data_IF_006894679575
#
_entry.id   IF_006894679575
#
_cell.length_a   1.000
_cell.length_b   1.000
_cell.length_c   1.000
_cell.angle_alpha   90.00
_cell.angle_beta   90.00
_cell.angle_gamma   90.00
#
_symmetry.space_group_name_H-M   'P 1'
#
loop_
_entity.id
_entity.type
_entity.pdbx_description
1 polymer ?
#
# COMPACT_ATOMS: atom_id res chain seq x y z
N UNK A 1 -20.51 63.59 21.41
CA UNK A 1 -19.07 64.37 21.91
C UNK A 1 -17.62 63.73 21.44
N UNK A 2 -17.30 64.40 20.43
CA UNK A 2 -15.83 64.69 20.24
C UNK A 2 -14.73 63.59 19.89
N UNK A 3 -14.52 63.22 18.85
CA UNK A 3 -14.06 62.79 17.51
C UNK A 3 -12.14 63.15 17.83
N UNK A 4 -11.11 62.85 17.69
CA UNK A 4 -9.91 63.47 17.40
C UNK A 4 -9.30 62.11 16.47
N UNK A 5 -9.17 62.57 15.05
CA UNK A 5 -8.37 62.36 14.21
C UNK A 5 -6.95 62.76 14.08
N UNK A 6 -6.07 61.70 14.09
CA UNK A 6 -4.72 62.49 14.26
C UNK A 6 -4.11 61.13 12.57
N UNK A 7 -3.85 62.14 12.01
CA UNK A 7 -3.24 61.99 10.31
C UNK A 7 -1.80 62.29 10.64
N UNK A 8 -1.23 61.23 10.35
CA UNK A 8 0.38 61.38 10.23
C UNK A 8 1.24 61.11 8.70
N UNK A 9 1.17 61.75 7.51
CA UNK A 9 1.87 61.66 6.22
C UNK A 9 3.17 61.81 6.77
N UNK A 10 3.96 60.42 6.27
CA UNK A 10 5.34 60.14 6.34
C UNK A 10 5.47 59.90 4.62
N UNK A 11 5.96 61.04 4.03
CA UNK A 11 6.89 61.10 2.39
C UNK A 11 8.07 60.23 2.59
N UNK A 12 7.77 59.72 1.41
CA UNK A 12 9.07 59.52 0.52
C UNK A 12 10.49 58.79 0.65
N UNK A 13 11.21 57.94 0.01
CA UNK A 13 12.16 58.04 -0.53
C UNK A 13 12.17 56.80 -1.50
N UNK A 14 12.32 56.58 -2.28
CA UNK A 14 12.73 55.86 -3.51
C UNK A 14 14.15 55.72 -3.71
N UNK A 15 14.83 54.68 -3.24
CA UNK A 15 15.85 54.32 -3.82
C UNK A 15 15.82 52.95 -5.02
N UNK A 16 16.28 53.97 -6.11
CA UNK A 16 16.52 53.08 -7.48
C UNK A 16 17.84 52.34 -7.38
N UNK A 17 17.89 51.34 -7.39
CA UNK A 17 19.37 50.67 -7.66
C UNK A 17 19.41 49.72 -8.96
N UNK A 18 20.39 51.03 -9.53
CA UNK A 18 20.63 50.86 -11.09
C UNK A 18 21.05 49.50 -11.41
N UNK A 19 20.64 48.54 -12.38
CA UNK A 19 21.68 47.68 -13.23
C UNK A 19 22.53 47.97 -14.01
N UNK A 20 23.67 47.19 -13.72
CA UNK A 20 24.97 47.93 -14.55
C UNK A 20 25.50 46.36 -15.11
N UNK A 21 24.79 46.75 -16.40
CA UNK A 21 25.25 45.89 -17.87
C UNK A 21 26.86 46.05 -18.10
N UNK A 22 27.14 45.36 -18.09
CA UNK A 22 28.64 45.01 -18.42
C UNK A 22 28.66 44.16 -19.66
N UNK A 23 28.65 44.83 -20.80
CA UNK A 23 28.63 43.62 -21.65
C UNK A 23 30.21 43.85 -22.26
N UNK A 24 30.71 43.04 -22.50
CA UNK A 24 32.10 42.73 -22.83
C UNK A 24 32.06 41.73 -24.45
N UNK A 25 32.32 42.22 -25.75
CA UNK A 25 31.83 41.66 -26.97
C UNK A 25 33.27 41.20 -26.93
N UNK A 26 33.88 40.33 -26.99
CA UNK A 26 35.13 39.49 -27.53
C UNK A 26 34.58 38.46 -29.08
N UNK A 27 34.73 39.05 -29.74
CA UNK A 27 34.98 38.57 -30.72
C UNK A 27 36.14 37.45 -30.78
N UNK A 28 36.49 36.23 -30.55
CA UNK A 28 37.25 35.26 -31.03
C UNK A 28 36.37 33.87 -31.90
N UNK A 29 36.50 33.73 -33.35
CA UNK A 29 36.35 33.18 -34.13
C UNK A 29 37.20 31.96 -33.80
N UNK A 30 36.93 30.39 -33.29
CA UNK A 30 36.95 29.20 -33.83
C UNK A 30 36.17 28.13 -33.66
N UNK A 31 36.32 27.20 -34.80
CA UNK A 31 36.13 26.01 -34.88
C UNK A 31 34.62 25.32 -33.53
N UNK A 32 33.77 24.82 -33.94
CA UNK A 32 32.74 24.54 -33.70
C UNK A 32 33.30 22.92 -32.80
N UNK A 33 33.03 22.96 -31.41
CA UNK A 33 32.21 21.54 -31.14
C UNK A 33 31.08 21.63 -30.35
N UNK A 34 29.65 21.98 -30.81
CA UNK A 34 28.56 21.81 -30.16
C UNK A 34 28.78 20.65 -28.77
N UNK A 35 28.98 20.75 -27.66
CA UNK A 35 29.03 20.30 -26.55
C UNK A 35 27.21 20.25 -26.09
N UNK A 36 26.53 19.50 -26.95
CA UNK A 36 25.38 18.82 -26.09
C UNK A 36 25.51 18.42 -24.32
N UNK A 37 25.26 19.87 -23.48
CA UNK A 37 24.93 19.41 -22.10
C UNK A 37 23.72 18.38 -22.39
N UNK A 38 23.59 17.56 -22.47
CA UNK A 38 22.02 16.71 -22.04
C UNK A 38 22.43 16.93 -20.21
N UNK A 39 21.30 17.87 -20.18
CA UNK A 39 21.12 17.74 -18.72
C UNK A 39 20.23 16.73 -18.25
N UNK A 40 21.06 15.40 -18.01
CA UNK A 40 20.46 14.28 -17.34
C UNK A 40 19.46 14.96 -16.50
N UNK A 41 18.58 15.06 -16.31
CA UNK A 41 16.92 14.90 -15.88
C UNK A 41 17.19 14.06 -14.31
N UNK A 42 17.24 14.52 -13.58
CA UNK A 42 17.33 13.25 -12.53
C UNK A 42 16.41 12.89 -12.32
N UNK A 43 16.05 11.75 -12.95
CA UNK A 43 14.76 10.62 -12.81
C UNK A 43 14.64 10.67 -10.75
N UNK A 44 13.72 10.44 -9.98
CA UNK A 44 13.56 10.52 -8.72
C UNK A 44 13.21 9.24 -9.00
N UNK A 45 13.69 8.05 -8.85
CA UNK A 45 13.27 6.52 -9.04
C UNK A 45 13.14 6.11 -7.46
N UNK A 46 12.18 6.79 -7.00
CA UNK A 46 11.68 6.43 -5.39
C UNK A 46 10.49 6.07 -5.07
N UNK A 47 10.07 4.83 -4.36
CA UNK A 47 9.01 4.18 -4.12
C UNK A 47 8.20 5.42 -3.11
N UNK A 48 6.38 5.42 -3.43
CA UNK A 48 6.01 6.43 -2.70
C UNK A 48 4.91 5.29 -1.70
N UNK A 49 4.52 6.01 -0.49
CA UNK A 49 3.77 5.48 0.27
C UNK A 49 2.89 6.37 0.40
N UNK A 50 1.78 6.24 0.47
CA UNK A 50 0.95 7.74 0.73
C UNK A 50 -0.28 7.33 1.57
N UNK A 51 0.00 6.84 3.24
CA UNK A 51 -1.10 6.29 4.50
C UNK A 51 -1.79 7.36 4.24
N UNK A 52 -3.43 7.23 4.10
CA UNK A 52 -4.28 8.26 4.56
C UNK A 52 -4.63 7.83 5.74
N UNK A 53 -4.58 8.39 6.36
CA UNK A 53 -5.22 8.34 8.19
C UNK A 53 -5.47 9.64 8.39
N UNK A 54 -6.56 9.12 9.70
CA UNK A 54 -7.46 10.34 10.50
C UNK A 54 -7.16 10.08 11.82
N UNK A 55 -6.37 11.35 12.72
CA UNK A 55 -6.65 11.56 14.41
C UNK A 55 -7.92 10.85 14.83
N UNK A 56 -7.80 9.93 15.54
CA UNK A 56 -8.67 9.46 16.83
C UNK A 56 -8.75 10.33 17.97
N UNK A 57 -7.28 10.52 18.79
CA UNK A 57 -7.57 10.99 19.71
C UNK A 57 -6.97 9.98 20.56
N UNK A 58 -6.36 9.98 22.24
CA UNK A 58 -5.10 9.69 22.94
C UNK A 58 -6.23 8.13 23.56
N UNK A 59 -5.35 7.45 24.39
CA UNK A 59 -5.50 6.58 24.67
C UNK A 59 -6.97 6.08 26.12
N UNK A 60 -7.03 7.79 26.60
CA UNK A 60 -7.68 7.49 27.87
C UNK A 60 -9.15 7.97 27.50
N UNK A 61 -9.46 8.57 26.49
CA UNK A 61 -10.47 8.88 26.46
C UNK A 61 -11.28 7.68 25.60
N UNK A 62 -12.57 7.20 25.75
CA UNK A 62 -13.47 6.00 25.72
C UNK A 62 -13.71 5.94 24.16
N UNK A 63 -12.58 5.81 22.88
CA UNK A 63 -12.24 5.99 22.08
C UNK A 63 -13.23 4.88 21.22
N UNK A 64 -13.63 3.69 21.56
CA UNK A 64 -14.58 2.43 20.63
C UNK A 64 -15.76 3.39 20.72
N UNK A 65 -15.95 4.22 21.43
CA UNK A 65 -17.78 5.13 21.37
C UNK A 65 -17.61 6.17 20.56
N UNK A 66 -16.07 6.91 20.33
CA UNK A 66 -15.96 8.05 19.33
C UNK A 66 -16.06 7.36 17.29
N UNK A 67 -15.29 6.31 17.83
CA UNK A 67 -15.10 5.60 15.95
C UNK A 67 -16.31 5.09 15.52
N UNK A 68 -17.08 4.20 16.59
CA UNK A 68 -18.25 3.70 16.50
C UNK A 68 -19.60 4.29 16.82
N UNK A 69 -19.98 5.38 17.76
CA UNK A 69 -21.07 5.80 17.82
C UNK A 69 -21.55 7.35 16.81
N UNK A 70 -20.16 7.98 16.21
CA UNK A 70 -20.44 9.03 15.54
C UNK A 70 -21.32 8.46 14.34
N UNK A 71 -22.82 8.34 14.32
CA UNK A 71 -23.83 8.35 12.95
C UNK A 71 -23.40 9.17 12.02
N UNK A 72 -22.24 9.50 11.72
CA UNK A 72 -21.42 10.68 10.58
C UNK A 72 -20.81 9.19 9.41
N UNK A 73 -21.31 9.25 8.30
CA UNK A 73 -20.40 8.55 7.53
C UNK A 73 -19.13 8.31 7.65
N UNK A 74 -18.59 8.54 9.02
CA UNK A 74 -17.10 8.50 9.03
C UNK A 74 -16.85 7.65 10.30
N UNK A 75 -16.69 6.51 10.29
CA UNK A 75 -16.35 5.18 11.25
C UNK A 75 -14.85 4.53 10.98
N UNK A 76 -14.79 3.67 12.44
CA UNK A 76 -13.52 3.06 11.75
C UNK A 76 -13.73 1.59 12.49
N UNK A 77 -12.98 0.56 12.02
CA UNK A 77 -13.23 -0.49 12.26
C UNK A 77 -11.44 -1.28 13.42
N UNK A 78 -12.08 -2.09 14.60
CA UNK A 78 -10.83 -2.17 15.22
C UNK A 78 -10.95 -3.54 14.75
N UNK A 79 -10.18 -5.00 15.50
CA UNK A 79 -9.56 -6.08 14.69
C UNK A 79 -10.53 -7.40 14.42
N UNK A 80 -11.76 -7.29 15.35
CA UNK A 80 -12.88 -8.38 15.79
C UNK A 80 -13.92 -8.19 14.50
N UNK A 81 -14.24 -7.12 14.47
CA UNK A 81 -14.86 -6.11 12.97
C UNK A 81 -14.63 -6.89 12.13
N UNK A 82 -13.09 -6.71 11.59
CA UNK A 82 -12.27 -6.97 10.30
C UNK A 82 -11.85 -8.18 10.56
N UNK A 83 -11.91 -9.43 11.74
CA UNK A 83 -11.70 -10.80 11.26
C UNK A 83 -13.24 -11.28 11.12
N UNK A 84 -14.25 -10.39 11.34
CA UNK A 84 -15.65 -11.03 11.56
C UNK A 84 -15.60 -10.84 9.83
N UNK A 85 -15.59 -9.68 9.58
CA UNK A 85 -15.80 -8.81 8.56
C UNK A 85 -15.23 -10.00 6.83
N UNK A 86 -14.35 -10.52 7.69
CA UNK A 86 -13.98 -11.43 6.25
C UNK A 86 -13.89 -12.74 6.40
N UNK A 87 -14.67 -13.48 7.56
CA UNK A 87 -15.01 -14.55 7.77
C UNK A 87 -12.89 -15.03 8.67
N UNK A 88 -12.33 -14.43 8.89
CA UNK A 88 -10.80 -15.17 9.65
C UNK A 88 -11.20 -15.48 10.99
N UNK A 89 -12.37 -14.85 11.51
CA UNK A 89 -12.52 -15.70 13.11
C UNK A 89 -12.52 -16.68 13.15
N UNK A 90 -13.33 -17.57 11.89
CA UNK A 90 -13.68 -18.90 12.11
C UNK A 90 -12.66 -19.76 12.14
N UNK A 91 -11.57 -19.41 11.37
CA UNK A 91 -10.32 -20.24 10.99
C UNK A 91 -9.27 -19.88 12.64
N UNK A 92 -9.22 -19.08 12.77
CA UNK A 92 -8.56 -18.59 14.32
C UNK A 92 -9.68 -19.15 15.65
N UNK A 93 -10.87 -19.47 15.34
CA UNK A 93 -11.29 -20.63 16.50
C UNK A 93 -10.88 -22.25 16.22
N UNK A 94 -10.55 -22.12 15.07
CA UNK A 94 -9.63 -23.54 14.56
C UNK A 94 -8.48 -23.80 14.83
N UNK A 95 -7.56 -22.69 15.34
CA UNK A 95 -6.21 -23.14 15.93
C UNK A 95 -4.95 -22.39 14.59
N UNK A 96 -6.02 -22.04 13.16
CA UNK A 96 -5.40 -21.29 12.33
C UNK A 96 -5.19 -19.98 12.56
N UNK A 97 -3.67 -19.39 13.43
CA UNK A 97 -3.40 -18.73 13.80
C UNK A 97 -2.08 -17.89 13.54
N UNK A 98 -1.42 -18.69 12.09
CA UNK A 98 -0.55 -18.26 11.43
C UNK A 98 0.94 -19.09 12.08
N UNK A 99 0.64 -20.01 13.15
CA UNK A 99 1.80 -20.54 13.98
C UNK A 99 2.42 -21.13 13.35
N UNK A 100 4.18 -20.63 13.40
CA UNK A 100 5.07 -21.69 12.50
C UNK A 100 4.84 -21.39 11.26
N UNK A 101 4.80 -19.94 10.89
CA UNK A 101 4.90 -18.98 9.37
C UNK A 101 5.36 -17.72 9.96
N UNK A 102 6.28 -17.17 9.14
CA UNK A 102 6.71 -16.06 9.14
C UNK A 102 6.21 -15.12 7.75
N UNK A 103 5.82 -13.39 8.31
CA UNK A 103 5.77 -12.55 7.16
C UNK A 103 6.59 -11.62 7.36
N UNK A 104 6.82 -10.88 6.15
CA UNK A 104 8.16 -10.25 6.16
C UNK A 104 7.32 -8.93 5.02
N UNK A 105 7.58 -7.47 6.06
CA UNK A 105 7.34 -6.56 5.61
C UNK A 105 8.29 -5.86 5.34
N UNK A 106 8.72 -5.45 3.96
CA UNK A 106 9.45 -4.35 3.90
C UNK A 106 8.81 -3.15 3.69
N UNK A 107 9.45 -1.69 4.24
CA UNK A 107 9.55 -0.54 4.50
C UNK A 107 10.96 0.02 4.50
N UNK A 108 10.79 1.46 3.95
CA UNK A 108 11.98 2.27 4.35
C UNK A 108 12.07 3.38 5.27
N UNK A 109 13.17 3.50 6.01
CA UNK A 109 13.50 4.03 7.07
C UNK A 109 13.03 3.17 8.14
N UNK A 110 12.83 3.85 9.58
CA UNK A 110 12.09 3.20 10.78
C UNK A 110 11.26 3.91 11.44
N UNK A 111 10.53 3.49 12.53
CA UNK A 111 9.29 3.83 13.49
C UNK A 111 10.02 3.81 14.43
N UNK A 112 11.01 4.43 15.77
CA UNK A 112 11.35 4.61 16.62
C UNK A 112 10.42 3.64 17.52
N UNK A 113 9.27 4.44 17.97
CA UNK A 113 8.32 3.66 19.10
C UNK A 113 7.17 2.22 18.44
N UNK A 114 7.70 2.17 17.40
CA UNK A 114 6.86 0.66 16.89
C UNK A 114 6.46 -0.14 18.12
N UNK A 115 7.50 -0.88 18.57
CA UNK A 115 7.40 -1.83 19.90
C UNK A 115 6.68 -1.64 21.03
N UNK A 116 6.44 0.04 21.06
CA UNK A 116 5.64 0.47 22.30
C UNK A 116 4.25 0.47 21.51
N UNK A 117 4.13 1.06 20.67
CA UNK A 117 2.78 1.02 19.61
C UNK A 117 2.34 0.01 19.61
N UNK A 118 2.91 -1.34 19.05
CA UNK A 118 2.52 -2.82 18.86
C UNK A 118 1.88 -3.06 20.22
N UNK A 119 2.72 -2.80 21.60
CA UNK A 119 1.99 -3.38 22.54
C UNK A 119 0.84 -2.66 23.35
N UNK A 120 0.93 -1.39 22.62
CA UNK A 120 -0.26 -0.49 23.02
C UNK A 120 -1.63 -1.64 22.44
N UNK A 121 -1.14 -1.63 21.11
CA UNK A 121 -2.20 -1.89 19.80
C UNK A 121 -2.59 -3.77 20.37
N UNK A 122 -1.81 -4.23 21.07
CA UNK A 122 -1.96 -6.07 21.85
C UNK A 122 -3.00 -5.76 22.76
N UNK A 123 -2.84 -4.52 23.34
CA UNK A 123 -3.26 -4.79 25.20
C UNK A 123 -4.66 -4.23 24.82
N UNK A 124 -4.73 -3.10 23.65
CA UNK A 124 -6.70 -2.71 23.13
C UNK A 124 -7.42 -4.06 22.58
N UNK A 125 -6.88 -4.61 21.80
CA UNK A 125 -7.33 -5.54 21.01
C UNK A 125 -7.58 -6.93 21.55
N UNK A 126 -6.79 -7.16 22.80
CA UNK A 126 -6.33 -8.31 23.64
C UNK A 126 -5.73 -9.60 22.63
N UNK A 127 -4.85 -9.46 21.38
CA UNK A 127 -3.95 -9.78 20.76
C UNK A 127 -2.92 -10.53 21.84
N UNK A 128 -2.63 -11.81 21.31
CA UNK A 128 -1.13 -12.21 22.15
C UNK A 128 -0.36 -11.47 21.52
N UNK A 129 1.09 -10.86 22.62
CA UNK A 129 2.55 -10.21 22.05
C UNK A 129 3.17 -10.71 20.63
N UNK A 130 2.95 -9.82 20.10
CA UNK A 130 4.07 -10.16 18.74
C UNK A 130 5.42 -10.59 18.92
N UNK A 131 5.30 -11.30 18.26
CA UNK A 131 7.17 -12.17 17.75
C UNK A 131 7.23 -11.59 16.47
N UNK A 132 8.18 -10.19 16.96
CA UNK A 132 8.66 -8.87 15.98
C UNK A 132 9.84 -8.56 15.82
N UNK A 133 10.77 -9.07 14.64
CA UNK A 133 11.86 -9.09 14.35
C UNK A 133 12.14 -7.62 13.49
N UNK A 134 13.08 -6.83 14.16
CA UNK A 134 13.49 -5.91 13.16
C UNK A 134 14.95 -6.29 12.58
N UNK A 135 14.97 -6.17 11.23
CA UNK A 135 16.40 -6.58 10.39
C UNK A 135 16.83 -5.16 9.83
N UNK A 136 18.01 -5.02 9.80
CA UNK A 136 18.38 -3.10 9.51
C UNK A 136 19.71 -4.11 7.89
N UNK A 137 18.96 -4.00 6.86
CA UNK A 137 20.60 -4.33 6.11
C UNK A 137 21.58 -3.38 5.85
N UNK A 138 20.56 -1.94 5.72
CA UNK A 138 22.20 -1.06 5.88
C UNK A 138 21.99 -0.20 7.19
N UNK A 139 23.00 0.99 7.11
CA UNK A 139 23.28 1.89 7.96
C UNK A 139 21.77 2.84 7.24
N UNK A 140 20.53 3.26 8.59
CA UNK A 140 19.65 3.89 8.49
C UNK A 140 19.80 5.39 8.60
N UNK A 141 19.60 6.29 8.12
CA UNK A 141 19.77 7.86 8.43
C UNK A 141 19.21 7.96 9.84
N UNK A 142 19.44 8.47 10.30
CA UNK A 142 18.74 9.20 11.32
C UNK A 142 17.52 9.52 11.62
N UNK A 143 16.86 9.31 12.90
CA UNK A 143 15.31 10.14 12.82
C UNK A 143 15.24 10.96 13.02
N UNK A 144 14.51 11.66 12.08
CA UNK A 144 14.02 13.23 11.98
C UNK A 144 12.59 13.45 12.20
N UNK A 145 12.67 13.77 13.14
CA UNK A 145 10.39 13.73 13.08
C UNK A 145 10.22 14.86 12.24
N UNK A 146 11.09 15.95 12.11
CA UNK A 146 10.53 16.96 11.21
C UNK A 146 10.82 16.55 10.03
N UNK A 147 10.94 15.18 9.64
CA UNK A 147 10.93 14.93 7.99
C UNK A 147 9.73 14.41 7.73
N UNK A 148 9.11 15.04 6.66
CA UNK A 148 7.89 14.41 6.66
C UNK A 148 8.02 12.92 5.80
N UNK A 149 8.71 12.61 4.95
CA UNK A 149 9.02 11.06 4.31
C UNK A 149 9.46 10.20 5.53
N UNK A 150 10.25 10.05 6.18
CA UNK A 150 10.42 9.77 7.42
C UNK A 150 9.09 9.46 8.29
N UNK A 151 8.22 10.38 8.53
CA UNK A 151 7.28 10.31 9.46
C UNK A 151 6.43 9.12 8.32
N UNK A 152 5.98 9.85 7.41
CA UNK A 152 4.63 8.99 6.60
C UNK A 152 5.73 7.74 6.81
N UNK A 153 6.61 7.06 6.26
CA UNK A 153 7.35 5.89 6.07
C UNK A 153 7.26 5.27 7.79
N UNK A 154 7.21 5.98 8.90
CA UNK A 154 6.94 5.73 10.22
C UNK A 154 5.39 4.79 10.73
N UNK A 155 4.54 5.80 9.95
CA UNK A 155 2.94 5.46 10.09
C UNK A 155 2.78 4.03 9.02
N UNK A 156 3.21 4.14 7.90
CA UNK A 156 3.36 2.94 7.02
C UNK A 156 3.66 1.54 7.85
N UNK A 157 4.58 1.54 8.50
CA UNK A 157 5.13 0.38 9.44
C UNK A 157 4.53 -0.11 10.12
N UNK A 158 4.16 1.26 11.42
CA UNK A 158 3.09 0.82 11.81
C UNK A 158 1.40 0.37 11.76
N UNK A 159 1.15 0.71 10.65
CA UNK A 159 -0.37 0.15 10.12
C UNK A 159 0.54 -1.38 9.48
N UNK A 160 1.44 -1.78 9.14
CA UNK A 160 1.66 -2.95 8.56
C UNK A 160 1.93 -3.57 9.25
N UNK A 161 2.97 -3.79 10.49
CA UNK A 161 2.75 -4.82 10.96
C UNK A 161 1.82 -4.97 11.95
N UNK A 162 1.35 -4.11 12.71
CA UNK A 162 -0.10 -4.58 13.92
C UNK A 162 -1.07 -5.01 12.88
N UNK A 163 -1.31 -4.72 11.53
CA UNK A 163 -2.66 -5.52 10.92
C UNK A 163 -2.29 -6.68 10.18
N UNK A 164 -0.66 -7.02 9.89
CA UNK A 164 -0.24 -8.30 9.66
C UNK A 164 -0.19 -9.05 11.16
N UNK A 165 0.46 -8.60 12.16
CA UNK A 165 -0.13 -9.30 13.17
C UNK A 165 -1.36 -9.44 13.95
N UNK A 166 -2.65 -8.57 13.51
CA UNK A 166 -4.00 -8.61 13.71
C UNK A 166 -4.67 -9.46 13.11
N UNK A 167 -4.08 -10.13 11.97
CA UNK A 167 -4.50 -11.09 11.46
C UNK A 167 -4.29 -12.38 11.29
N UNK A 168 -2.66 -13.12 11.49
CA UNK A 168 -2.15 -14.16 12.07
C UNK A 168 -1.37 -13.93 13.12
N UNK A 169 -1.98 -13.72 14.15
CA UNK A 169 -1.58 -13.65 15.45
C UNK A 169 -0.62 -14.03 16.00
N UNK A 170 0.02 -15.72 15.43
CA UNK A 170 0.74 -16.46 15.78
C UNK A 170 1.86 -16.40 15.02
N UNK A 171 1.70 -15.82 13.74
CA UNK A 171 2.81 -15.72 12.63
C UNK A 171 4.43 -14.77 13.24
N UNK A 172 5.14 -15.22 13.11
CA UNK A 172 6.61 -14.25 13.08
C UNK A 172 6.55 -13.11 12.08
N UNK A 173 6.37 -11.81 12.43
CA UNK A 173 7.03 -10.93 12.04
C UNK A 173 8.18 -10.16 11.60
N UNK A 174 8.64 -10.41 10.71
CA UNK A 174 9.89 -9.50 10.21
C UNK A 174 10.20 -8.16 9.65
N UNK A 175 10.15 -7.27 10.20
CA UNK A 175 10.21 -5.73 9.59
C UNK A 175 11.49 -5.97 9.00
N UNK A 176 11.69 -5.44 7.66
CA UNK A 176 13.29 -5.00 6.86
C UNK A 176 13.13 -4.01 6.66
N UNK A 177 13.81 -3.28 7.37
CA UNK A 177 14.10 -1.74 7.08
C UNK A 177 14.89 -0.97 6.04
N UNK A 178 14.54 -1.10 5.42
CA UNK A 178 15.26 -0.14 3.55
C UNK A 178 16.02 0.91 4.12
N UNK A 179 16.83 1.29 3.71
CA UNK A 179 17.84 2.48 3.96
C UNK A 179 17.02 4.12 3.88
N UNK A 180 16.58 3.94 2.63
CA UNK A 180 15.47 4.78 1.82
C UNK A 180 14.24 4.05 1.11
N UNK A 181 13.49 5.13 0.70
CA UNK A 181 12.52 4.29 -0.46
C UNK A 181 13.04 4.70 -1.87
N UNK A 182 14.78 4.94 -2.00
CA UNK A 182 14.59 4.49 -3.54
C UNK A 182 14.92 3.02 -3.77
N UNK A 183 14.46 3.16 -5.33
CA UNK A 183 14.77 1.48 -5.60
C UNK A 183 15.84 0.66 -5.26
N UNK A 184 16.95 1.42 -5.65
CA UNK A 184 18.14 0.25 -5.29
C UNK A 184 18.16 0.10 -3.56
N UNK A 185 17.87 0.17 -3.20
CA UNK A 185 18.35 0.07 -1.19
C UNK A 185 16.52 -0.32 -1.46
N UNK A 186 15.37 -0.70 -1.55
CA UNK A 186 13.92 -1.06 -1.34
C UNK A 186 14.69 -2.72 -2.01
N UNK A 187 15.23 -2.70 -3.38
CA UNK A 187 15.70 -4.13 -4.11
C UNK A 187 16.89 -4.91 -3.08
N UNK A 188 17.42 -3.88 -2.91
CA UNK A 188 18.63 -4.84 -1.55
C UNK A 188 17.81 -5.30 -0.21
N UNK A 189 16.90 -4.62 0.13
CA UNK A 189 16.13 -5.06 1.19
C UNK A 189 15.42 -6.17 1.08
N UNK A 190 14.75 -6.19 0.07
CA UNK A 190 14.50 -7.51 -0.55
C UNK A 190 15.02 -8.62 -1.14
N UNK A 191 16.60 -8.49 -1.76
CA UNK A 191 17.20 -10.04 -1.66
C UNK A 191 18.31 -9.95 -0.81
N UNK A 192 18.25 -8.95 0.48
CA UNK A 192 18.46 -9.22 1.58
C UNK A 192 17.63 -10.36 2.64
N UNK A 193 16.47 -10.03 2.50
CA UNK A 193 15.50 -10.65 2.78
C UNK A 193 15.13 -12.11 2.19
N UNK A 194 15.51 -12.49 0.85
CA UNK A 194 15.73 -13.48 0.17
C UNK A 194 16.65 -14.33 0.07
N UNK A 195 17.76 -13.73 0.53
CA UNK A 195 19.33 -14.67 0.68
C UNK A 195 19.32 -14.82 1.88
N UNK A 196 18.37 -14.62 2.74
CA UNK A 196 18.62 -15.05 4.36
C UNK A 196 17.58 -16.04 4.59
N UNK A 197 16.17 -16.44 3.86
CA UNK A 197 15.10 -16.59 3.87
C UNK A 197 14.13 -16.42 5.27
N UNK A 198 14.04 -15.12 5.05
CA UNK A 198 13.53 -14.35 6.62
C UNK A 198 12.24 -14.75 6.24
N UNK A 199 11.27 -14.86 5.47
CA UNK A 199 10.15 -15.62 5.70
C UNK A 199 9.02 -16.38 4.61
N UNK A 200 7.92 -16.59 5.18
CA UNK A 200 7.12 -17.46 3.91
C UNK A 200 6.50 -15.98 2.95
N UNK A 201 6.56 -15.22 2.95
CA UNK A 201 5.47 -14.11 2.45
C UNK A 201 6.16 -12.80 2.96
N UNK A 202 6.07 -12.14 1.60
CA UNK A 202 6.50 -10.56 1.53
C UNK A 202 5.54 -10.17 1.22
N UNK A 203 5.49 -8.70 2.35
CA UNK A 203 3.98 -7.43 1.61
C UNK A 203 5.11 -6.44 1.61
N UNK A 204 4.36 -5.47 0.98
CA UNK A 204 5.19 -4.52 0.20
C UNK A 204 4.08 -3.62 -0.19
N UNK A 205 4.23 -2.49 0.69
CA UNK A 205 2.64 -1.26 0.79
C UNK A 205 3.39 -0.16 0.66
N UNK A 206 3.98 0.06 -0.73
CA UNK A 206 4.64 0.87 -1.57
C UNK A 206 4.82 0.99 -3.12
N UNK A 207 4.99 1.82 -4.05
CA UNK A 207 4.70 1.38 -5.31
C UNK A 207 5.57 2.74 -5.78
N UNK A 208 5.30 2.72 -7.51
CA UNK A 208 6.28 4.24 -7.86
C UNK A 208 5.32 3.63 -9.32
N UNK A 209 5.32 5.00 -10.36
CA UNK A 209 5.27 4.22 -11.81
C UNK A 209 5.68 3.58 -12.31
N UNK A 210 5.26 2.76 -13.37
CA UNK A 210 6.22 1.52 -13.90
C UNK A 210 6.54 2.33 -14.78
N UNK A 211 6.30 3.95 -15.62
CA UNK A 211 6.89 4.35 -16.51
C UNK A 211 8.15 4.95 -16.34
N UNK A 212 7.96 4.98 -14.75
CA UNK A 212 9.48 5.69 -14.50
C UNK A 212 10.67 5.30 -14.01
N UNK A 213 10.62 3.62 -13.47
CA UNK A 213 11.58 2.76 -13.53
C UNK A 213 12.31 2.47 -15.18
N UNK A 214 13.82 2.62 -14.40
CA UNK A 214 14.40 2.10 -15.60
C UNK A 214 14.51 0.75 -16.37
N UNK A 215 14.70 0.24 -17.38
CA UNK A 215 14.54 -1.07 -17.73
C UNK A 215 15.80 -1.92 -16.42
N UNK A 216 16.61 -1.45 -16.03
CA UNK A 216 17.58 -2.23 -15.21
C UNK A 216 16.95 -2.16 -14.13
N UNK A 217 16.32 -1.12 -13.53
CA UNK A 217 15.46 -1.35 -12.05
C UNK A 217 13.96 -2.56 -12.03
N UNK A 218 13.85 -2.29 -13.46
CA UNK A 218 12.52 -3.26 -13.73
C UNK A 218 13.36 -4.89 -13.09
N UNK A 219 13.78 -4.87 -14.36
CA UNK A 219 15.10 -6.54 -15.01
C UNK A 219 15.36 -6.97 -13.15
N UNK A 220 15.72 -5.79 -12.09
CA UNK A 220 16.33 -6.13 -10.75
C UNK A 220 15.18 -6.16 -9.96
N UNK A 221 14.43 -5.93 -9.70
CA UNK A 221 12.69 -6.15 -9.60
C UNK A 221 12.36 -7.45 -9.41
N UNK A 222 11.97 -7.65 -11.01
CA UNK A 222 11.75 -9.40 -11.32
C UNK A 222 12.56 -10.18 -10.95
N UNK A 223 14.11 -10.68 -11.70
CA UNK A 223 14.78 -11.14 -11.12
C UNK A 223 15.14 -11.69 -9.24
N UNK A 224 14.60 -10.59 -8.41
CA UNK A 224 14.71 -11.06 -7.11
C UNK A 224 13.12 -11.85 -6.65
N UNK A 225 12.04 -11.25 -7.71
CA UNK A 225 10.81 -11.81 -7.52
C UNK A 225 10.88 -13.40 -7.77
N UNK A 226 11.88 -13.47 -9.05
CA UNK A 226 11.77 -14.98 -9.62
C UNK A 226 12.38 -15.98 -8.94
N UNK A 227 13.35 -15.25 -7.61
CA UNK A 227 14.16 -15.72 -6.35
C UNK A 227 13.37 -15.88 -5.51
N UNK A 228 12.63 -14.93 -5.38
CA UNK A 228 11.84 -15.33 -3.75
C UNK A 228 10.57 -16.38 -4.47
N UNK A 229 10.68 -16.27 -5.46
CA UNK A 229 8.69 -17.47 -6.12
C UNK A 229 9.80 -18.51 -6.03
N UNK A 230 10.81 -18.54 -6.89
CA UNK A 230 11.47 -20.22 -6.46
C UNK A 230 11.79 -20.92 -5.27
N UNK A 231 11.80 -19.87 -4.04
CA UNK A 231 12.18 -20.35 -2.89
C UNK A 231 10.87 -20.61 -2.25
N UNK A 232 9.69 -21.03 -3.25
CA UNK A 232 8.28 -21.00 -2.59
C UNK A 232 7.53 -19.70 -1.93
N UNK A 233 8.15 -18.42 -1.66
CA UNK A 233 7.82 -17.09 -1.02
C UNK A 233 6.82 -16.69 -2.11
N UNK A 234 5.72 -16.32 -0.98
CA UNK A 234 4.85 -15.51 -1.75
C UNK A 234 4.71 -13.89 -1.37
N UNK A 235 4.74 -13.12 -2.66
CA UNK A 235 4.97 -11.55 -3.19
C UNK A 235 3.59 -11.21 -2.87
N UNK A 236 3.20 -10.31 -2.32
CA UNK A 236 1.99 -8.75 -2.19
C UNK A 236 2.20 -7.77 -2.23
N UNK A 237 1.51 -7.47 -2.92
CA UNK A 237 2.06 -5.36 -3.12
C UNK A 237 0.40 -4.73 -3.04
N UNK A 238 0.24 -3.58 -2.49
CA UNK A 238 -0.41 -2.68 -2.80
C UNK A 238 -0.57 -1.94 -4.24
N UNK A 239 -1.97 -1.78 -4.74
CA UNK A 239 -2.01 -2.02 -6.22
C UNK A 239 -1.72 0.09 -6.04
N UNK A 240 -1.94 0.69 -5.22
CA UNK A 240 -1.98 2.30 -5.07
C UNK A 240 -2.94 2.60 -4.45
N UNK A 241 -3.36 4.06 -4.48
CA UNK A 241 -4.53 4.93 -4.19
C UNK A 241 -4.34 6.48 -4.64
N UNK A 242 -3.94 6.07 -5.57
CA UNK A 242 -4.34 7.19 -6.54
C UNK A 242 -5.39 6.79 -8.34
N UNK A 243 -5.83 5.79 -7.43
CA UNK A 243 -7.17 5.37 -8.89
C UNK A 243 -5.96 4.94 -9.87
N UNK A 244 -6.55 4.98 -11.19
CA UNK A 244 -6.13 4.67 -12.37
C UNK A 244 -4.77 5.47 -12.63
N UNK A 245 -4.19 6.22 -11.61
CA UNK A 245 -3.09 7.42 -11.93
C UNK A 245 -1.88 7.33 -10.95
N UNK A 246 -0.39 7.73 -11.77
CA UNK A 246 0.45 7.25 -11.14
C UNK A 246 1.29 8.83 -11.41
N UNK A 247 2.07 9.38 -10.45
CA UNK A 247 2.95 10.75 -10.73
C UNK A 247 3.49 10.80 -11.88
N UNK A 248 4.06 11.70 -12.69
CA UNK A 248 4.52 11.80 -13.50
C UNK A 248 6.21 12.15 -12.86
N UNK A 249 7.25 10.88 -13.78
CA UNK A 249 8.31 11.22 -13.30
C UNK A 249 9.56 12.54 -12.61
N UNK A 250 8.67 13.63 -13.13
CA UNK A 250 8.84 14.65 -12.72
C UNK A 250 8.42 15.35 -11.11
N UNK A 251 7.71 14.34 -10.55
CA UNK A 251 6.20 14.82 -9.65
C UNK A 251 5.45 16.05 -9.88
N UNK A 252 5.67 16.52 -11.03
CA UNK A 252 4.49 17.69 -11.22
C UNK A 252 3.63 17.35 -12.06
N UNK A 253 2.97 16.06 -12.27
CA UNK A 253 1.11 16.09 -12.72
C UNK A 253 1.27 14.51 -12.67
N UNK A 254 0.06 14.06 -13.49
CA UNK A 254 -0.31 13.08 -12.77
C UNK A 254 -0.85 11.84 -14.49
N UNK A 255 -0.48 10.51 -14.76
CA UNK A 255 -0.77 9.80 -16.03
C UNK A 255 -1.42 8.66 -15.36
N UNK A 256 -2.32 8.38 -16.23
CA UNK A 256 -2.80 6.95 -15.83
C UNK A 256 -1.61 6.05 -16.54
N UNK A 257 -1.76 4.98 -15.25
CA UNK A 257 0.03 4.22 -15.32
C UNK A 257 -0.58 3.02 -14.18
N UNK A 258 0.06 2.02 -14.37
CA UNK A 258 0.54 0.58 -13.56
C UNK A 258 1.59 1.36 -12.47
N UNK A 259 1.33 0.77 -11.46
CA UNK A 259 2.36 0.90 -10.36
C UNK A 259 3.53 -0.41 -10.02
N UNK A 260 5.00 0.01 -9.78
CA UNK A 260 5.58 -1.09 -9.42
C UNK A 260 5.46 -1.49 -7.69
N UNK A 261 5.71 -2.25 -7.36
CA UNK A 261 5.83 -3.28 -7.94
C UNK A 261 5.00 -4.57 -8.07
N UNK A 262 3.86 -3.87 -7.82
CA UNK A 262 2.53 -4.45 -8.12
C UNK A 262 2.01 -5.18 -9.37
N UNK A 263 2.62 -4.11 -10.90
CA UNK A 263 2.36 -4.63 -12.13
C UNK A 263 3.29 -5.71 -12.64
N UNK A 264 4.08 -6.48 -11.69
CA UNK A 264 5.05 -7.48 -11.99
C UNK A 264 4.28 -8.77 -11.89
N UNK A 265 3.88 -9.60 -12.75
CA UNK A 265 3.14 -10.86 -13.40
C UNK A 265 3.61 -11.81 -11.99
N UNK A 266 4.73 -11.88 -10.88
CA UNK A 266 4.81 -12.66 -10.27
C UNK A 266 4.29 -11.80 -9.08
N UNK A 267 3.81 -10.94 -8.59
CA UNK A 267 3.63 -9.88 -7.60
C UNK A 267 2.25 -10.73 -7.48
N UNK A 268 1.35 -10.98 -6.67
CA UNK A 268 -0.20 -10.50 -6.01
C UNK A 268 -0.43 -9.21 -5.63
N UNK A 269 -1.53 -8.42 -6.40
CA UNK A 269 -1.91 -6.95 -6.43
C UNK A 269 -3.02 -6.91 -4.90
N UNK A 270 -2.87 -5.83 -4.30
CA UNK A 270 -4.24 -5.95 -3.57
C UNK A 270 -4.59 -5.02 -3.85
N UNK A 271 -6.21 -4.35 -4.00
CA UNK A 271 -6.74 -3.24 -4.82
C UNK A 271 -7.62 -2.72 -3.54
N UNK A 272 -8.54 -1.31 -3.62
CA UNK A 272 -9.01 -1.09 -2.49
C UNK A 272 -10.35 -1.11 -2.35
N UNK A 273 -11.32 -1.50 -1.40
CA UNK A 273 -12.47 -1.35 -1.24
C UNK A 273 -12.79 -0.09 -0.41
N UNK A 274 -14.32 -0.07 0.23
CA UNK A 274 -14.94 0.61 0.83
C UNK A 274 -16.05 -0.10 1.29
N UNK A 275 -15.84 -0.96 2.68
CA UNK A 275 -16.43 -1.68 3.74
C UNK A 275 -17.71 -1.45 4.61
N UNK A 276 -18.63 -2.22 4.23
CA UNK A 276 -19.56 -1.55 5.22
C UNK A 276 -19.87 -3.27 6.23
N UNK A 277 -19.61 -2.85 7.09
CA UNK A 277 -19.91 -3.77 8.39
C UNK A 277 -20.46 -3.44 9.39
N UNK A 278 -21.52 -4.47 10.36
CA UNK A 278 -21.96 -3.97 11.37
C UNK A 278 -20.66 -3.43 12.39
N UNK A 279 -21.15 -2.35 12.71
CA UNK A 279 -19.79 -1.99 14.06
C UNK A 279 -19.65 -2.30 15.38
N UNK A 280 -20.47 -2.97 15.27
CA UNK A 280 -20.54 -4.01 16.93
C UNK A 280 -19.95 -5.71 16.49
N UNK A 281 -20.88 -6.16 15.82
CA UNK A 281 -20.34 -7.46 15.63
C UNK A 281 -19.15 -7.93 14.53
N UNK A 282 -19.00 -6.82 13.17
CA UNK A 282 -18.54 -6.48 12.12
C UNK A 282 -18.80 -7.84 11.32
N UNK A 283 -20.31 -7.86 11.06
CA UNK A 283 -20.87 -8.76 10.13
C UNK A 283 -20.96 -7.96 8.78
N UNK A 284 -20.24 -8.52 7.92
CA UNK A 284 -20.13 -8.11 6.52
C UNK A 284 -22.00 -7.74 6.43
N UNK A 285 -21.74 -6.32 5.16
CA UNK A 285 -23.21 -6.17 4.40
C UNK A 285 -22.93 -5.50 3.24
N UNK A 286 -21.70 -5.21 3.14
CA UNK A 286 -21.81 -4.60 1.21
C UNK A 286 -19.64 -4.15 1.54
N UNK A 287 -20.01 -4.43 0.00
CA UNK A 287 -18.37 -2.93 -0.32
C UNK A 287 -18.77 -2.77 -1.56
N UNK A 288 -17.92 -1.11 -2.27
CA UNK A 288 -17.94 -0.86 -3.26
C UNK A 288 -16.31 -0.52 -3.32
N UNK A 289 -16.35 -0.42 -4.80
CA UNK A 289 -14.57 -0.20 -4.74
C UNK A 289 -14.35 1.47 -4.16
N UNK A 290 -13.05 1.34 -3.37
CA UNK A 290 -12.87 2.64 -2.55
C UNK A 290 -12.36 3.49 -3.56
N UNK A 291 -13.08 4.80 -3.34
CA UNK A 291 -13.51 6.59 -4.00
C UNK A 291 -13.44 7.18 -2.94
N UNK A 292 -12.72 8.11 -2.68
CA UNK A 292 -12.86 9.40 -1.59
C UNK A 292 -12.38 10.79 -2.41
N UNK A 293 -13.54 11.24 -3.26
CA UNK A 293 -13.14 12.76 -3.68
C UNK A 293 -12.23 13.61 -2.94
N UNK A 294 -13.00 13.45 -1.47
CA UNK A 294 -12.20 14.60 -0.66
C UNK A 294 -11.01 14.43 -0.04
N UNK A 295 -10.42 13.11 -0.54
CA UNK A 295 -8.82 13.22 -0.20
C UNK A 295 -8.39 12.79 -1.65
N UNK A 296 -8.95 12.82 -2.79
CA UNK A 296 -8.13 12.95 -4.11
C UNK A 296 -7.85 11.26 -3.94
N UNK A 297 -8.63 10.46 -3.39
CA UNK A 297 -7.77 8.79 -3.43
C UNK A 297 -8.55 8.03 -3.75
N UNK A 298 -8.39 6.68 -4.34
CA UNK A 298 -9.47 5.63 -4.91
C UNK A 298 -8.24 4.55 -4.96
N UNK A 299 -8.79 3.60 -5.26
CA UNK A 299 -8.70 2.02 -5.42
C UNK A 299 -7.26 2.04 -6.26
N UNK A 300 -5.58 2.15 -6.55
CA UNK A 300 -5.23 1.72 -7.56
C UNK A 300 -5.46 0.30 -8.65
N UNK A 301 -5.19 0.67 -9.93
CA UNK A 301 -5.31 -0.84 -10.65
C UNK A 301 -5.32 -0.22 -12.03
N UNK A 302 -5.33 -0.81 -13.02
CA UNK A 302 -5.06 -0.91 -14.25
C UNK A 302 -4.20 -2.09 -15.05
N UNK A 303 -3.66 -1.89 -16.36
CA UNK A 303 -3.36 -2.62 -17.13
C UNK A 303 -1.84 -2.05 -16.86
N UNK A 304 -0.64 -2.82 -16.83
CA UNK A 304 1.06 -2.44 -17.20
C UNK A 304 1.08 -2.36 -18.47
N UNK A 305 1.73 -1.23 -19.11
CA UNK A 305 2.59 -1.45 -20.03
C UNK A 305 3.67 -2.15 -20.54
N UNK A 306 4.19 -2.43 -19.77
CA UNK A 306 5.56 -3.13 -19.67
C UNK A 306 5.51 -4.70 -19.63
N UNK A 307 4.35 -4.98 -18.99
CA UNK A 307 4.42 -6.60 -18.79
C UNK A 307 2.99 -7.38 -19.48
N UNK A 308 3.21 -8.20 -20.48
CA UNK A 308 2.76 -8.99 -20.99
C UNK A 308 1.29 -9.46 -19.63
N UNK A 309 -0.05 -10.35 -20.20
CA UNK A 309 -0.90 -10.73 -19.58
C UNK A 309 -0.18 -12.33 -19.70
N UNK A 310 0.18 -12.51 -18.33
CA UNK A 310 0.49 -13.83 -18.05
C UNK A 310 -0.58 -14.97 -17.78
N UNK A 311 -0.58 -16.13 -18.20
CA UNK A 311 -1.03 -17.69 -18.46
C UNK A 311 -1.79 -17.47 -17.18
N UNK A 312 -1.64 -17.56 -16.15
CA UNK A 312 -3.03 -17.50 -15.13
C UNK A 312 -4.27 -16.28 -15.49
N UNK A 313 -3.80 -15.48 -16.27
CA UNK A 313 -4.92 -13.95 -16.55
C UNK A 313 -5.54 -14.61 -17.52
N UNK A 314 -5.13 -15.78 -18.30
CA UNK A 314 -5.96 -15.97 -19.89
C UNK A 314 -7.22 -16.46 -19.26
N UNK A 315 -8.10 -16.49 -20.37
CA UNK A 315 -9.63 -16.47 -20.22
C UNK A 315 -10.52 -15.42 -19.80
N UNK A 316 -9.62 -14.14 -19.17
CA UNK A 316 -10.03 -13.50 -18.39
C UNK A 316 -10.75 -12.03 -19.53
N UNK A 317 -12.19 -12.35 -19.32
CA UNK A 317 -12.62 -11.46 -20.89
C UNK A 317 -12.40 -9.82 -20.75
N UNK A 318 -12.24 -9.48 -19.37
CA UNK A 318 -11.69 -7.97 -19.54
C UNK A 318 -10.20 -7.50 -19.65
N UNK A 319 -9.47 -8.58 -19.63
CA UNK A 319 -7.99 -8.78 -19.60
C UNK A 319 -7.35 -9.11 -21.59
N UNK A 320 -7.08 -7.70 -22.58
CA UNK A 320 -6.48 -8.06 -23.68
C UNK A 320 -5.24 -8.96 -23.76
N UNK A 321 -3.72 -8.21 -23.75
CA UNK A 321 -2.18 -9.16 -23.92
C UNK A 321 -1.59 -8.23 -22.62
N UNK A 322 -1.79 -7.24 -21.85
CA UNK A 322 -1.00 -7.02 -20.66
C UNK A 322 -1.70 -7.03 -19.70
N UNK A 323 -0.53 -7.47 -18.55
CA UNK A 323 -0.81 -7.73 -17.03
C UNK A 323 -2.03 -6.60 -16.65
N UNK A 324 -3.11 -7.63 -16.18
CA UNK A 324 -4.10 -6.15 -15.29
C UNK A 324 -3.79 -6.49 -13.68
N UNK A 325 -4.71 -5.48 -12.79
CA UNK A 325 -3.82 -5.23 -11.50
C UNK A 325 -5.52 -4.69 -11.27
N UNK A 326 -5.47 -4.88 -9.94
CA UNK A 326 -5.08 -5.44 -8.71
C UNK A 326 -5.50 -7.06 -8.82
N UNK A 327 -5.06 -8.33 -8.43
CA UNK A 327 -5.76 -9.44 -8.17
C UNK A 327 -6.54 -9.95 -7.34
N UNK A 328 -7.08 -9.28 -6.05
CA UNK A 328 -7.78 -9.11 -4.81
C UNK A 328 -7.43 -7.54 -4.25
N UNK A 329 -8.53 -7.72 -3.82
CA UNK A 329 -8.96 -6.52 -2.79
C UNK A 329 -8.88 -6.40 -1.33
N UNK A 330 -9.42 -5.76 -0.54
CA UNK A 330 -9.25 -5.58 0.75
C UNK A 330 -10.04 -4.12 0.93
N UNK A 331 -10.54 -4.18 2.77
CA UNK A 331 -11.23 -2.48 2.73
C UNK A 331 -9.77 -1.65 2.91
N UNK A 332 -10.12 -0.43 2.75
CA UNK A 332 -9.08 0.57 2.03
C UNK A 332 -9.49 2.19 2.31
N UNK A 333 -10.90 2.11 2.44
CA UNK A 333 -11.51 3.27 2.89
C UNK A 333 -10.92 4.18 4.41
N UNK A 334 -10.44 5.38 4.10
CA UNK A 334 -9.88 6.51 5.33
C UNK A 334 -10.81 6.82 5.70
N UNK A 335 -12.54 6.81 5.34
CA UNK A 335 -13.58 7.28 6.35
C UNK A 335 -14.40 5.88 6.86
N UNK A 336 -13.66 5.05 6.67
CA UNK A 336 -14.28 3.85 7.24
C UNK A 336 -12.57 2.31 7.67
N UNK A 337 -11.71 3.44 8.06
CA UNK A 337 -10.09 2.76 7.83
C UNK A 337 -10.49 1.59 9.28
N UNK A 338 -8.80 1.71 9.53
CA UNK A 338 -8.65 0.71 10.40
C UNK A 338 -7.96 1.12 11.70
N UNK A 339 -7.99 0.73 13.09
CA UNK A 339 -7.30 1.56 13.99
C UNK A 339 -6.15 1.39 14.08
N UNK A 340 -5.47 1.82 14.11
CA UNK A 340 -3.52 1.84 14.96
C UNK A 340 -3.01 2.25 15.74
N UNK A 341 -2.16 2.16 16.34
CA UNK A 341 -1.55 3.13 17.67
C UNK A 341 -0.52 3.21 16.60
N UNK A 342 -0.41 4.84 16.66
CA UNK A 342 0.86 5.43 16.09
C UNK A 342 1.89 6.61 16.59
N UNK A 343 2.75 6.59 17.34
CA UNK A 343 3.28 7.37 17.97
C UNK A 343 4.43 8.67 17.77
N UNK A 344 4.91 8.21 16.37
CA UNK A 344 5.52 8.84 16.11
C UNK A 344 5.31 10.28 14.97
N UNK A 345 4.44 10.13 15.17
CA UNK A 345 3.25 11.66 14.56
C UNK A 345 3.30 12.59 15.38
N UNK A 346 2.52 13.95 14.67
CA UNK A 346 2.05 15.07 15.41
C UNK A 346 2.15 15.08 16.94
N UNK A 347 0.61 13.90 17.22
CA UNK A 347 0.17 13.75 18.33
C UNK A 347 0.73 13.15 19.60
N UNK A 348 1.68 12.35 18.84
CA UNK A 348 2.83 11.99 19.86
C UNK A 348 2.52 10.51 20.70
N UNK A 349 2.90 10.14 21.66
CA UNK A 349 3.04 8.49 22.37
C UNK A 349 1.35 8.17 22.10
N UNK A 350 1.10 7.20 21.87
CA UNK A 350 -0.08 6.15 22.37
C UNK A 350 -1.31 6.59 21.44
N UNK A 351 -0.86 7.50 20.67
CA UNK A 351 -1.78 8.17 19.84
C UNK A 351 -2.53 7.01 18.52
N UNK A 352 -4.08 7.16 18.93
CA UNK A 352 -5.04 6.56 17.86
C UNK A 352 -4.96 7.33 16.15
N UNK A 353 -5.11 6.37 15.65
CA UNK A 353 -5.75 6.98 14.30
C UNK A 353 -6.52 5.94 13.71
N UNK A 354 -7.38 6.09 12.29
CA UNK A 354 -7.78 5.58 11.48
C UNK A 354 -7.21 5.78 9.98
N UNK A 355 -6.84 4.49 9.73
CA UNK A 355 -5.92 4.39 8.45
C UNK A 355 -6.84 3.52 7.47
N UNK A 356 -6.30 4.24 5.98
CA UNK A 356 -6.97 3.83 4.97
C UNK A 356 -5.68 3.46 3.86
N UNK A 357 -5.92 3.22 2.40
CA UNK A 357 -5.20 3.37 2.11
C UNK A 357 -4.85 1.50 1.40
N UNK A 358 -4.49 1.13 -0.22
CA UNK A 358 -4.38 -0.51 0.01
C UNK A 358 -3.37 -1.03 0.56
N UNK A 359 -2.42 0.11 1.46
CA UNK A 359 -1.06 -0.23 2.00
C UNK A 359 -2.61 -1.15 3.17
N UNK A 360 -3.27 -0.43 4.16
CA UNK A 360 -4.24 -1.58 4.83
C UNK A 360 -4.63 -3.05 4.87
N UNK A 361 -5.00 -3.22 3.61
CA UNK A 361 -5.25 -4.51 2.68
C UNK A 361 -4.25 -5.20 2.59
N UNK A 362 -2.81 -4.97 2.48
CA UNK A 362 -1.95 -5.63 1.73
C UNK A 362 -1.12 -6.49 3.20
N UNK A 363 -0.87 -5.98 4.43
CA UNK A 363 -0.49 -6.68 5.53
C UNK A 363 -1.45 -7.97 5.54
N UNK A 364 -3.04 -7.28 5.55
CA UNK A 364 -4.15 -8.27 6.15
C UNK A 364 -3.70 -9.48 5.39
N UNK A 365 -3.45 -9.13 4.12
CA UNK A 365 -3.88 -10.62 2.84
C UNK A 365 -2.16 -11.70 3.18
N UNK A 366 -1.46 -10.64 3.59
CA UNK A 366 0.14 -11.80 3.91
C UNK A 366 -0.58 -12.11 5.54
N UNK A 367 -1.64 -11.96 6.54
CA UNK A 367 -1.85 -12.63 7.47
C UNK A 367 -2.60 -13.58 7.14
N UNK A 368 -3.79 -13.61 6.00
CA UNK A 368 -4.54 -14.73 5.35
C UNK A 368 -3.78 -15.26 4.54
N UNK A 369 -2.54 -15.02 4.20
CA UNK A 369 -2.15 -16.42 3.19
C UNK A 369 -1.53 -16.91 4.67
N UNK A 370 -0.68 -16.06 5.45
CA UNK A 370 0.32 -16.84 6.68
C UNK A 370 -0.70 -18.40 7.47
N UNK A 371 -2.57 -17.87 7.40
CA UNK A 371 -3.40 -18.96 7.95
C UNK A 371 -2.93 -19.83 6.82
N UNK A 372 -3.16 -19.62 5.33
CA UNK A 372 -3.76 -20.61 4.59
C UNK A 372 -2.41 -21.81 4.41
N UNK A 373 -0.70 -21.00 4.45
CA UNK A 373 -0.07 -21.98 4.63
C UNK A 373 0.48 -22.68 5.55
N UNK A 374 -0.06 -22.59 6.93
CA UNK A 374 -0.34 -22.88 8.34
C UNK A 374 -1.19 -24.27 8.18
N UNK A 375 -2.38 -23.99 7.24
CA UNK A 375 -3.36 -24.94 6.87
C UNK A 375 -2.99 -25.58 6.08
N UNK A 376 -2.12 -25.43 4.74
CA UNK A 376 -1.94 -26.68 3.95
C UNK A 376 -0.62 -27.00 4.53
N UNK A 377 0.01 -26.85 5.82
CA UNK A 377 1.52 -27.13 6.82
C UNK A 377 3.00 -27.11 5.73
N UNK A 378 2.40 -26.14 4.85
CA UNK A 378 3.43 -25.70 3.76
C UNK A 378 3.97 -24.07 3.34
N UNK A 379 4.56 -23.91 2.89
CA UNK A 379 4.20 -21.99 1.83
C UNK A 379 3.31 -22.72 0.13
N UNK A 380 2.42 -21.32 0.59
CA UNK A 380 2.07 -21.74 -0.98
C UNK A 380 2.58 -21.26 -2.01
N UNK A 381 3.75 -19.94 -1.88
CA UNK A 381 4.37 -19.81 -2.80
C UNK A 381 3.35 -18.75 -3.97
N UNK A 382 3.59 -19.17 -4.80
CA UNK A 382 3.26 -18.02 -5.82
C UNK A 382 1.56 -18.56 -6.07
N UNK A 383 0.68 -17.53 -5.59
CA UNK A 383 -0.32 -17.91 -5.01
C UNK A 383 -1.56 -17.17 -6.35
N UNK A 384 -1.09 -16.52 -7.41
CA UNK A 384 -1.92 -15.69 -8.19
C UNK A 384 -2.64 -17.41 -8.90
N UNK A 385 -1.47 -18.05 -9.72
CA UNK A 385 -2.53 -19.17 -10.36
C UNK A 385 -3.84 -19.70 -9.48
N UNK A 386 -3.23 -19.96 -8.40
CA UNK A 386 -4.11 -20.64 -7.04
C UNK A 386 -5.80 -19.90 -7.40
N UNK A 387 -5.76 -18.04 -7.13
CA UNK A 387 -6.48 -17.56 -6.62
C UNK A 387 -6.94 -17.21 -7.95
N UNK A 388 -6.45 -17.31 -9.21
CA UNK A 388 -7.49 -17.25 -10.67
C UNK A 388 -8.53 -18.37 -10.92
N UNK A 389 -7.69 -19.86 -9.92
CA UNK A 389 -8.12 -20.80 -10.44
C UNK A 389 -9.69 -20.93 -9.88
N UNK A 390 -9.58 -20.58 -8.41
CA UNK A 390 -10.78 -20.21 -7.76
C UNK A 390 -11.67 -19.10 -8.38
N UNK A 391 -11.23 -18.21 -8.84
CA UNK A 391 -11.98 -17.12 -9.75
C UNK A 391 -12.43 -17.91 -10.51
N UNK A 392 -12.19 -18.43 -11.81
CA UNK A 392 -12.81 -19.05 -12.50
C UNK A 392 -13.48 -20.07 -12.71
N UNK A 393 -13.82 -20.27 -11.07
CA UNK A 393 -14.92 -21.53 -11.08
C UNK A 393 -15.92 -21.30 -10.26
N UNK A 394 -17.39 -20.87 -11.17
CA UNK A 394 -18.42 -20.44 -10.65
C UNK A 394 -18.72 -20.64 -9.08
N UNK A 395 -18.77 -21.89 -8.60
CA UNK A 395 -19.18 -22.35 -7.24
C UNK A 395 -18.14 -21.97 -6.15
N UNK A 396 -16.63 -22.13 -7.09
CA UNK A 396 -15.79 -21.94 -5.60
C UNK A 396 -15.30 -20.38 -5.59
N UNK A 397 -15.95 -19.55 -6.72
CA UNK A 397 -15.73 -18.19 -6.89
C UNK A 397 -16.94 -17.75 -5.74
N UNK A 398 -17.94 -17.73 -5.99
CA UNK A 398 -19.10 -17.44 -4.98
C UNK A 398 -18.94 -17.65 -3.60
N UNK A 399 -18.40 -18.50 -3.23
CA UNK A 399 -18.28 -19.19 -1.67
C UNK A 399 -16.84 -18.47 -1.34
N UNK A 400 -15.77 -18.27 -2.27
CA UNK A 400 -14.23 -17.75 -1.80
C UNK A 400 -14.50 -15.92 -1.65
N UNK A 401 -15.12 -15.11 -2.33
CA UNK A 401 -15.18 -14.12 -2.61
C UNK A 401 -16.36 -13.12 -2.44
N UNK A 402 -16.32 -12.05 -2.11
CA UNK A 402 -17.26 -10.97 -2.37
C UNK A 402 -17.24 -10.17 -3.36
N UNK A 403 -17.60 -10.26 -4.45
CA UNK A 403 -17.46 -9.60 -5.74
C UNK A 403 -17.95 -8.34 -5.54
N UNK A 404 -17.28 -7.88 -6.23
CA UNK A 404 -17.54 -6.01 -5.82
C UNK A 404 -17.86 -5.81 -7.41
N UNK A 405 -19.01 -5.38 -7.41
CA UNK A 405 -19.71 -4.62 -8.68
C UNK A 405 -20.22 -3.45 -8.68
N UNK A 406 -19.94 -2.69 -7.91
CA UNK A 406 -20.47 -0.90 -7.83
C UNK A 406 -19.12 -0.42 -7.66
N UNK A 407 -19.11 0.23 -8.28
CA UNK A 407 -18.20 1.77 -7.97
C UNK A 407 -17.13 2.00 -9.22
N UNK A 408 -16.46 2.78 -9.42
CA UNK A 408 -15.27 3.34 -10.59
C UNK A 408 -13.86 3.76 -9.25
N UNK A 409 -12.52 3.16 -10.05
CA UNK A 409 -11.57 4.34 -9.30
C UNK A 409 -11.20 5.46 -10.12
N UNK A 410 -11.67 6.48 -11.03
CA UNK A 410 -11.79 7.39 -11.25
C UNK A 410 -11.44 8.64 -10.03
N UNK A 411 -10.32 9.61 -10.38
CA UNK A 411 -9.74 10.31 -9.58
C UNK A 411 -9.73 11.51 -10.22
N UNK A 412 -9.31 12.75 -9.25
CA UNK A 412 -9.20 14.60 -9.80
C UNK A 412 -8.04 14.25 -8.52
N UNK A 413 -6.68 14.72 -9.13
CA UNK A 413 -5.47 14.87 -8.23
C UNK A 413 -5.27 16.17 -9.03
N UNK A 414 -4.57 17.04 -8.00
CA UNK A 414 -3.92 18.30 -8.01
C UNK A 414 -2.45 18.15 -8.00
N UNK A 415 -2.23 18.72 -8.92
CA UNK A 415 -0.65 18.43 -9.73
C UNK A 415 0.12 19.89 -8.93
N UNK A 416 1.44 19.84 -8.84
CA UNK A 416 2.19 20.88 -8.54
C UNK A 416 2.06 22.63 -8.66
N UNK A 417 1.59 22.50 -9.90
CA UNK A 417 0.70 23.92 -10.15
C UNK A 417 -0.44 23.98 -9.52
N UNK A 418 -1.20 23.22 -8.78
CA UNK A 418 -2.72 23.48 -8.50
C UNK A 418 -3.49 23.16 -9.39
N UNK A 419 -2.92 22.77 -10.65
CA UNK A 419 -3.98 22.22 -11.60
C UNK A 419 -4.84 20.64 -11.38
N UNK A 420 -6.39 20.38 -11.78
CA UNK A 420 -6.80 19.42 -11.50
C UNK A 420 -6.32 18.52 -12.61
N UNK A 421 -5.52 17.73 -12.38
CA UNK A 421 -5.70 15.90 -13.74
C UNK A 421 -6.87 15.50 -13.52
N UNK A 422 -8.05 14.96 -13.94
CA UNK A 422 -9.28 14.15 -13.95
C UNK A 422 -8.58 12.96 -14.52
N UNK A 423 -8.68 11.80 -14.36
CA UNK A 423 -8.35 10.10 -14.57
C UNK A 423 -9.50 9.66 -14.58
N UNK A 424 -10.27 9.34 -15.79
CA UNK A 424 -11.31 8.33 -15.72
C UNK A 424 -10.78 7.15 -15.62
N UNK A 425 -11.54 6.70 -14.62
CA UNK A 425 -11.21 5.43 -14.19
C UNK A 425 -11.87 3.76 -14.60
N UNK A 426 -11.26 2.83 -14.42
CA UNK A 426 -11.99 1.42 -14.48
C UNK A 426 -13.25 1.24 -13.66
N UNK A 427 -14.25 0.48 -13.94
CA UNK A 427 -15.55 0.28 -13.26
C UNK A 427 -15.11 -0.85 -12.73
N UNK A 428 -15.87 -1.16 -11.66
CA UNK A 428 -16.40 -2.82 -11.04
C UNK A 428 -17.39 -3.51 -11.70
N UNK A 429 -17.52 -4.95 -12.16
CA UNK A 429 -18.34 -5.56 -12.65
C UNK A 429 -18.41 -6.92 -11.96
N UNK A 430 -19.35 -7.62 -12.21
CA UNK A 430 -19.22 -9.21 -12.39
C UNK A 430 -18.03 -9.77 -12.74
N UNK A 431 -17.39 -10.94 -11.39
CA UNK A 431 -15.98 -11.42 -11.72
C UNK A 431 -14.60 -10.22 -11.25
N UNK A 432 -13.63 -10.55 -12.45
CA UNK A 432 -12.53 -10.12 -12.19
C UNK A 432 -12.74 -8.59 -12.74
N UNK A 433 -12.07 -7.65 -11.97
CA UNK A 433 -12.37 -6.11 -12.60
C UNK A 433 -10.47 -5.36 -12.29
N UNK A 434 -10.37 -4.43 -12.86
CA UNK A 434 -9.31 -3.39 -12.98
C UNK A 434 -9.27 -2.37 -11.73
N UNK A 435 -9.93 -2.97 -10.61
CA UNK A 435 -10.06 -2.07 -9.71
C UNK A 435 -10.06 -2.70 -8.23
N UNK A 436 -10.64 -3.86 -8.42
CA UNK A 436 -10.64 -4.80 -7.39
C UNK A 436 -10.37 -6.44 -7.58
N UNK A 437 -9.84 -6.51 -8.35
CA UNK A 437 -9.59 -7.74 -8.68
C UNK A 437 -10.49 -9.21 -8.81
N UNK A 438 -10.39 -10.47 -8.15
CA UNK A 438 -11.46 -11.20 -7.96
C UNK A 438 -12.85 -10.66 -6.94
N UNK A 439 -12.39 -9.27 -6.20
CA UNK A 439 -13.18 -8.77 -4.88
C UNK A 439 -11.77 -8.95 -3.58
N UNK A 440 -13.00 -9.23 -2.72
CA UNK A 440 -12.23 -9.55 -1.16
C UNK A 440 -12.58 -10.85 -0.34
N UNK A 441 -11.33 -11.29 0.10
CA UNK A 441 -11.98 -12.54 0.76
C UNK A 441 -12.80 -13.14 1.94
N UNK A 442 -13.43 -13.95 1.21
CA UNK A 442 -14.63 -15.01 2.37
C UNK A 442 -13.32 -16.15 2.77
N UNK A 443 -12.49 -15.66 3.74
CA UNK A 443 -10.93 -16.47 4.28
C UNK A 443 -11.21 -17.72 4.81
N UNK A 444 -11.98 -18.16 4.94
CA UNK A 444 -13.03 -19.54 5.96
C UNK A 444 -12.87 -20.46 4.85
N UNK A 445 -13.44 -19.83 3.83
CA UNK A 445 -13.58 -20.65 2.13
C UNK A 445 -12.49 -20.53 1.18
N UNK A 446 -11.89 -19.42 1.10
CA UNK A 446 -11.00 -19.44 0.32
C UNK A 446 -9.22 -19.92 0.80
N UNK A 447 -9.02 -19.70 2.05
CA UNK A 447 -7.93 -20.70 3.05
C UNK A 447 -8.10 -22.24 2.12
N UNK A 448 -8.93 -23.15 2.83
CA UNK A 448 -9.32 -24.69 2.38
C UNK A 448 -9.12 -24.84 0.76
N UNK A 449 -9.49 -23.61 -0.25
CA UNK A 449 -9.59 -24.20 -1.39
C UNK A 449 -7.96 -23.73 -2.34
N UNK A 450 -7.27 -23.01 -1.67
CA UNK A 450 -5.84 -22.66 -1.77
C UNK A 450 -5.50 -23.49 -1.51
N UNK A 451 -5.07 -24.41 -0.33
CA UNK A 451 -4.32 -25.36 0.50
C UNK A 451 -4.98 -26.61 -0.57
N UNK A 452 -6.02 -26.94 -1.01
CA UNK A 452 -6.42 -28.02 -1.75
C UNK A 452 -5.70 -28.03 -3.32
N UNK A 453 -5.51 -26.81 -3.78
CA UNK A 453 -5.25 -26.38 -4.83
C UNK A 453 -3.06 -26.64 -5.22
N UNK A 454 -2.30 -26.28 -3.94
CA UNK A 454 -1.22 -26.00 -4.11
C UNK A 454 -0.91 -27.54 -3.72
N UNK A 455 -1.63 -28.55 -2.73
CA UNK A 455 -1.48 -29.51 -2.94
C UNK A 455 -1.87 -31.02 -4.41
N UNK A 456 -2.55 -30.02 -4.76
CA UNK A 456 -2.75 -30.99 -5.81
C UNK A 456 -1.39 -30.40 -7.33
N UNK A 457 -1.01 -29.61 -7.19
CA UNK A 457 0.16 -28.22 -7.81
C UNK A 457 1.66 -29.36 -7.85
N UNK A 458 1.32 -30.24 -6.42
CA UNK A 458 2.90 -31.29 -6.23
C UNK A 458 3.07 -32.30 -6.67
N UNK A 459 2.09 -32.83 -7.43
CA UNK A 459 1.60 -34.13 -7.56
C UNK A 459 2.17 -34.44 -9.32
N UNK A 460 1.71 -33.49 -9.59
CA UNK A 460 1.98 -33.56 -11.42
C UNK A 460 3.60 -33.23 -11.45
N UNK A 461 3.67 -34.51 -11.96
CA UNK A 461 5.64 -34.63 -12.61
C UNK A 461 6.10 -34.05 -13.36
#
# INVERSE_FOLDING_TARGET
MQNHTISHRFTGKIWLCALVLNLVVALLSSSGTSMHVVARGITRHAAVVSPHYRYLGRPYDSLFSKCQINQSDKHCYGVDQMRNAYSIAPLLARGYTGKGRSIVIIDAYQAPHLRDDVADFDARFGLPPINLNIVVPDKLPAWNKHDDTQQTWSAEISLDVEWAHAIAPDASITLVESKSENDPDLIRALNYTIDHDLGDIISMSFGESEACATADVLKSWHKAFETATRLGMTLLAASGDSGPGEQTCDNESWNKAASIPVSDPLVTGVGGTALEADLVTGEYQSETVWRDPASQSASGGGFSDIYKKPSYQDQIANIADKRGTPDVAYNSSTSRGVVVVWSDGEHGPGSLYSFGGTSSGTPQWAGIVALADQYANQRLGFINPLLYQIGKRSDWYQSAFHDIVKGNNGVSLSATDATIVTLDGYKAGPGWDATTGWGTPIASQLVPLMAMLAATHQTTP
#
